data_IF_063423919184
#
_entry.id   IF_063423919184
#
_cell.length_a   1.000
_cell.length_b   1.000
_cell.length_c   1.000
_cell.angle_alpha   90.00
_cell.angle_beta   90.00
_cell.angle_gamma   90.00
#
_symmetry.space_group_name_H-M   'P 1'
#
loop_
_entity.id
_entity.type
_entity.pdbx_description
1 polymer ?
#
# COMPACT_ATOMS: atom_id res chain seq x y z
N UNK A 1 -27.19 -18.57 -1.62
CA UNK A 1 -25.94 -18.42 -2.04
C UNK A 1 -26.24 -17.68 -3.49
N UNK A 2 -24.94 -16.49 -3.39
CA UNK A 2 -24.54 -15.57 -4.25
C UNK A 2 -23.32 -16.44 -5.24
N UNK A 3 -23.30 -15.60 -6.50
CA UNK A 3 -22.07 -16.56 -7.11
C UNK A 3 -21.82 -15.00 -7.86
N UNK A 4 -20.59 -14.60 -7.30
CA UNK A 4 -19.87 -13.33 -8.02
C UNK A 4 -18.93 -13.82 -9.08
N UNK A 5 -19.11 -13.19 -10.38
CA UNK A 5 -18.16 -13.60 -11.42
C UNK A 5 -17.44 -12.17 -11.55
N UNK A 6 -16.14 -12.44 -11.81
CA UNK A 6 -15.46 -10.99 -12.18
C UNK A 6 -14.56 -11.05 -12.86
N UNK A 7 -14.58 -10.21 -13.89
CA UNK A 7 -13.77 -9.73 -14.70
C UNK A 7 -12.89 -9.63 -14.40
N UNK A 8 -11.61 -10.00 -15.65
CA UNK A 8 -9.93 -9.50 -15.06
C UNK A 8 -9.76 -8.25 -14.82
N UNK A 9 -10.67 -7.20 -15.33
CA UNK A 9 -10.17 -5.49 -15.32
C UNK A 9 -10.35 -5.17 -14.10
N UNK A 10 -11.64 -6.30 -13.14
CA UNK A 10 -11.87 -5.55 -11.98
C UNK A 10 -10.60 -5.89 -11.02
N UNK A 11 -9.92 -7.08 -11.04
CA UNK A 11 -9.13 -7.61 -10.31
C UNK A 11 -7.77 -7.12 -10.44
N UNK A 12 -7.69 -6.42 -11.64
CA UNK A 12 -6.11 -5.57 -11.76
C UNK A 12 -6.25 -4.27 -10.30
N UNK A 13 -7.77 -3.93 -10.80
CA UNK A 13 -8.53 -1.91 -10.12
C UNK A 13 -8.14 -2.97 -8.65
N UNK A 14 -8.61 -4.01 -8.17
CA UNK A 14 -8.44 -4.31 -6.79
C UNK A 14 -7.01 -4.51 -6.31
N UNK A 15 -6.28 -4.38 -7.39
CA UNK A 15 -4.74 -4.73 -7.21
C UNK A 15 -4.09 -3.19 -6.72
N UNK A 16 -4.94 -2.19 -7.55
CA UNK A 16 -4.30 -1.11 -7.26
C UNK A 16 -5.05 0.01 -6.21
N UNK A 17 -6.17 -1.04 -5.56
CA UNK A 17 -7.03 0.09 -4.66
C UNK A 17 -6.59 0.77 -3.66
N UNK A 18 -6.93 2.03 -3.44
CA UNK A 18 -6.59 2.02 -1.96
C UNK A 18 -7.33 1.71 -0.65
N UNK A 19 -8.22 0.85 -1.04
CA UNK A 19 -9.23 0.26 -0.25
C UNK A 19 -9.19 -1.76 -0.01
N UNK A 20 -7.60 -1.75 -0.81
CA UNK A 20 -7.55 -3.33 -1.13
C UNK A 20 -7.77 -4.51 -0.25
N UNK A 21 -7.69 -3.93 1.30
CA UNK A 21 -7.65 -4.36 2.33
C UNK A 21 -9.03 -5.13 2.96
N UNK A 22 -9.62 -3.36 2.65
CA UNK A 22 -11.07 -4.11 3.35
C UNK A 22 -12.09 -4.66 2.04
N UNK A 23 -11.49 -4.49 0.79
CA UNK A 23 -11.99 -5.47 -0.69
C UNK A 23 -11.86 -6.91 -0.05
N UNK A 24 -10.74 -7.15 -0.03
CA UNK A 24 -9.89 -8.54 0.24
C UNK A 24 -10.78 -9.25 1.44
N UNK A 25 -10.42 -8.55 2.73
CA UNK A 25 -11.14 -8.86 3.92
C UNK A 25 -12.71 -9.88 3.72
N UNK A 26 -13.26 -8.43 2.88
CA UNK A 26 -14.44 -8.62 2.36
C UNK A 26 -15.06 -9.76 1.58
N UNK A 27 -14.21 -10.14 0.82
CA UNK A 27 -14.08 -11.82 0.15
C UNK A 27 -14.23 -12.59 0.99
N UNK A 28 -13.21 -13.06 1.81
CA UNK A 28 -12.45 -13.87 2.53
C UNK A 28 -13.83 -14.05 3.46
N UNK A 29 -14.10 -13.20 3.82
CA UNK A 29 -16.14 -13.01 5.23
C UNK A 29 -17.14 -14.02 4.18
N UNK A 30 -17.40 -13.42 2.16
CA UNK A 30 -18.14 -14.14 1.63
C UNK A 30 -17.72 -14.88 1.45
N UNK A 31 -16.74 -15.24 1.55
CA UNK A 31 -16.70 -17.25 1.09
C UNK A 31 -16.82 -17.80 2.40
N UNK A 32 -16.25 -17.46 3.66
CA UNK A 32 -15.77 -18.29 5.11
C UNK A 32 -17.51 -18.59 5.00
N UNK A 33 -18.58 -17.43 5.01
CA UNK A 33 -20.05 -17.22 5.57
C UNK A 33 -20.46 -18.23 4.84
N UNK A 34 -20.11 -19.27 3.65
CA UNK A 34 -21.11 -19.83 2.39
C UNK A 34 -21.93 -19.33 1.73
N UNK A 35 -22.50 -17.91 2.41
CA UNK A 35 -23.83 -17.55 1.43
C UNK A 35 -23.46 -16.65 0.04
N UNK A 36 -21.94 -16.69 -0.20
CA UNK A 36 -21.18 -16.16 -1.53
C UNK A 36 -20.35 -17.27 -2.08
N UNK A 37 -20.21 -17.23 -3.20
CA UNK A 37 -19.17 -18.29 -4.17
C UNK A 37 -18.41 -17.28 -4.94
N UNK A 38 -16.96 -16.83 -5.38
CA UNK A 38 -16.99 -16.36 -5.59
C UNK A 38 -16.26 -17.39 -7.35
N UNK A 39 -16.45 -16.60 -8.79
CA UNK A 39 -16.49 -17.65 -10.02
C UNK A 39 -15.12 -17.07 -10.64
N UNK A 40 -14.52 -17.18 -10.88
CA UNK A 40 -13.20 -16.96 -12.03
C UNK A 40 -13.02 -17.92 -12.90
N UNK A 41 -13.32 -17.11 -14.19
CA UNK A 41 -12.18 -18.36 -15.26
C UNK A 41 -10.70 -18.19 -15.11
N UNK A 42 -9.98 -19.85 -15.89
CA UNK A 42 -9.36 -20.26 -15.75
C UNK A 42 -8.30 -18.67 -17.01
N UNK A 43 -9.33 -18.25 -17.76
CA UNK A 43 -8.19 -16.75 -18.45
C UNK A 43 -8.19 -16.00 -17.76
N UNK A 44 -9.20 -15.52 -16.52
CA UNK A 44 -9.32 -14.42 -16.05
C UNK A 44 -7.94 -14.62 -15.42
N UNK A 45 -7.47 -15.76 -14.56
CA UNK A 45 -6.51 -15.76 -13.52
C UNK A 45 -5.26 -15.65 -14.09
N UNK A 46 -5.49 -16.37 -15.78
CA UNK A 46 -3.95 -16.46 -16.25
C UNK A 46 -3.63 -15.26 -16.61
N UNK A 47 -4.43 -14.28 -16.91
CA UNK A 47 -4.14 -12.97 -17.70
C UNK A 47 -3.82 -11.86 -16.31
N UNK A 48 -4.34 -12.26 -15.21
CA UNK A 48 -3.92 -11.36 -13.79
C UNK A 48 -2.78 -11.89 -13.59
N UNK A 49 -2.21 -12.87 -13.68
CA UNK A 49 -0.53 -13.95 -13.19
C UNK A 49 0.24 -13.22 -13.93
N UNK A 50 -0.29 -12.92 -15.29
CA UNK A 50 0.69 -12.67 -16.45
C UNK A 50 0.97 -11.15 -15.92
N UNK A 51 0.10 -10.45 -15.81
CA UNK A 51 0.12 -8.65 -15.27
C UNK A 51 0.62 -8.71 -14.12
N UNK A 52 0.41 -9.73 -13.23
CA UNK A 52 1.01 -9.34 -11.64
C UNK A 52 2.36 -8.57 -11.49
N UNK A 53 3.63 -8.99 -12.10
CA UNK A 53 5.02 -7.91 -11.89
C UNK A 53 4.50 -6.42 -12.28
N UNK A 54 3.97 -6.11 -13.55
CA UNK A 54 3.50 -4.55 -13.83
C UNK A 54 2.50 -4.45 -12.52
N UNK A 55 1.34 -5.08 -11.99
CA UNK A 55 0.63 -4.37 -11.36
C UNK A 55 1.50 -4.07 -10.36
N UNK A 56 2.29 -4.55 -9.43
CA UNK A 56 3.23 -4.39 -8.49
C UNK A 56 4.24 -3.26 -8.94
N UNK A 57 4.71 -3.07 -10.24
CA UNK A 57 5.73 -2.13 -10.63
C UNK A 57 4.67 -0.54 -10.58
N UNK A 58 3.34 -0.77 -10.60
CA UNK A 58 2.20 0.37 -10.92
C UNK A 58 1.80 1.03 -9.76
N UNK A 59 1.73 -0.29 -8.77
CA UNK A 59 1.67 0.29 -7.19
C UNK A 59 2.70 1.00 -6.80
N UNK A 60 3.97 0.36 -7.18
CA UNK A 60 5.32 1.32 -6.64
C UNK A 60 5.26 2.93 -7.18
N UNK A 61 4.88 2.41 -8.66
CA UNK A 61 4.75 4.29 -8.81
C UNK A 61 3.63 5.13 -8.44
N UNK A 62 2.57 4.13 -8.58
CA UNK A 62 1.28 5.51 -7.54
C UNK A 62 1.59 5.79 -6.81
N UNK A 63 2.26 4.92 -5.74
CA UNK A 63 2.84 5.33 -4.12
C UNK A 63 4.26 6.43 -4.13
N UNK A 64 4.78 6.38 -5.08
CA UNK A 64 6.19 7.19 -5.43
C UNK A 64 5.33 8.98 -6.31
N UNK A 65 4.28 8.55 -7.03
CA UNK A 65 3.74 9.71 -7.18
C UNK A 65 2.94 10.35 -6.21
N UNK A 66 2.57 9.63 -5.72
CA UNK A 66 1.40 10.33 -4.53
C UNK A 66 2.21 10.94 -3.51
N UNK A 67 3.41 10.47 -3.38
CA UNK A 67 4.02 10.85 -2.32
C UNK A 67 4.98 12.43 -3.18
N UNK A 68 5.17 12.19 -4.77
CA UNK A 68 5.68 13.42 -5.11
C UNK A 68 5.27 14.68 -5.06
N UNK A 69 3.40 14.07 -5.23
CA UNK A 69 2.50 15.59 -5.23
C UNK A 69 2.54 15.58 -3.87
N UNK A 70 2.76 15.05 -2.65
CA UNK A 70 2.74 16.04 -1.33
C UNK A 70 3.53 16.67 -1.22
N UNK A 71 4.94 16.38 -1.57
CA UNK A 71 6.10 17.03 -0.98
C UNK A 71 6.10 18.28 -2.29
N UNK A 72 5.46 18.46 -3.54
CA UNK A 72 4.73 19.20 -4.28
C UNK A 72 3.99 20.44 -3.41
N UNK A 73 2.98 20.08 -2.90
CA UNK A 73 1.85 20.45 -2.25
C UNK A 73 2.49 21.39 -0.87
N UNK A 74 3.74 20.73 -0.06
CA UNK A 74 4.59 21.38 0.57
C UNK A 74 5.08 22.00 0.27
N UNK A 75 5.91 22.17 -0.60
CA UNK A 75 6.88 22.75 -1.49
C UNK A 75 6.47 24.09 -1.90
N UNK A 76 5.09 24.17 -2.57
CA UNK A 76 4.58 25.33 -2.73
C UNK A 76 3.78 25.80 -1.86
N UNK A 77 3.23 25.58 -0.77
CA UNK A 77 2.23 26.03 0.33
C UNK A 77 2.92 25.73 1.73
N UNK A 78 3.78 25.29 2.05
CA UNK A 78 4.81 25.00 3.33
C UNK A 78 4.87 26.18 4.28
N UNK A 79 4.47 27.02 4.89
CA UNK A 79 4.66 27.75 5.73
C UNK A 79 6.51 27.89 6.59
N UNK A 80 6.35 28.11 7.98
CA UNK A 80 8.37 27.89 8.78
C UNK A 80 8.42 26.92 9.04
N UNK A 81 7.42 25.31 8.87
CA UNK A 81 8.20 24.21 8.72
C UNK A 81 8.60 23.61 7.46
N UNK A 82 8.86 24.03 6.19
CA UNK A 82 8.56 23.56 4.96
C UNK A 82 10.09 22.66 4.82
N UNK A 83 10.83 23.11 5.50
CA UNK A 83 11.93 22.42 4.81
C UNK A 83 12.26 21.41 5.84
N UNK A 84 11.69 21.08 6.98
CA UNK A 84 11.34 20.09 8.16
C UNK A 84 10.32 18.96 7.39
N UNK A 85 9.29 19.16 7.11
CA UNK A 85 8.26 18.46 6.25
C UNK A 85 9.04 17.80 5.42
N UNK A 86 10.11 18.49 4.59
CA UNK A 86 10.68 18.25 3.10
C UNK A 86 11.30 17.28 3.07
N UNK A 87 12.20 17.40 4.78
CA UNK A 87 13.07 16.46 4.99
C UNK A 87 13.10 14.79 5.29
N UNK A 88 11.40 15.34 6.38
CA UNK A 88 11.00 13.79 6.69
C UNK A 88 10.03 13.39 5.53
N UNK A 89 9.62 14.11 4.51
CA UNK A 89 9.37 13.07 3.73
C UNK A 89 10.75 12.77 2.74
N UNK A 90 11.82 13.43 2.46
CA UNK A 90 12.91 12.38 1.60
C UNK A 90 13.06 11.14 2.58
N UNK A 91 13.25 10.83 4.15
CA UNK A 91 13.80 10.30 4.62
C UNK A 91 12.51 8.96 4.39
N UNK A 92 11.43 9.03 4.44
CA UNK A 92 10.31 8.08 3.98
C UNK A 92 10.02 7.73 2.73
N UNK A 93 10.64 9.21 1.54
CA UNK A 93 10.79 8.41 0.13
C UNK A 93 11.68 7.66 0.08
N UNK A 94 13.08 7.10 1.00
CA UNK A 94 14.25 7.04 0.94
C UNK A 94 14.05 4.98 1.17
N UNK A 95 13.02 5.13 2.48
CA UNK A 95 12.63 3.37 2.17
C UNK A 95 10.91 3.35 1.88
N UNK A 96 10.23 3.69 0.60
CA UNK A 96 9.50 3.99 0.17
C UNK A 96 9.72 2.78 -0.99
N UNK A 97 11.36 1.98 -1.13
CA UNK A 97 11.10 0.36 -2.00
C UNK A 97 11.13 -0.54 -0.96
N UNK A 98 11.07 -0.07 0.35
CA UNK A 98 11.22 -1.17 1.42
C UNK A 98 9.82 -1.50 1.68
N UNK A 99 8.82 -0.10 1.39
CA UNK A 99 7.63 -0.25 1.55
C UNK A 99 6.90 -1.08 0.41
N UNK A 100 7.08 -0.84 -0.70
CA UNK A 100 6.87 -1.23 -1.98
C UNK A 100 7.21 -2.92 -1.66
N UNK A 101 8.44 -3.27 -1.36
CA UNK A 101 8.16 -4.83 -1.39
C UNK A 101 7.24 -5.92 -0.34
N UNK A 102 6.71 -4.70 0.89
CA UNK A 102 5.58 -5.37 1.43
C UNK A 102 4.38 -5.33 0.78
N UNK A 103 3.94 -4.04 -0.28
CA UNK A 103 2.77 -4.19 -1.44
C UNK A 103 3.14 -5.32 -2.32
N UNK A 104 3.88 -6.03 -2.61
CA UNK A 104 4.14 -7.92 -3.54
C UNK A 104 3.35 -8.68 -2.54
N UNK A 105 3.04 -8.48 -1.61
CA UNK A 105 2.19 -9.19 -0.67
C UNK A 105 0.37 -8.89 -1.18
N UNK A 106 0.33 -7.80 -1.55
CA UNK A 106 -1.13 -7.58 -2.32
C UNK A 106 -1.71 -8.39 -3.34
N UNK A 107 -0.75 -9.14 -4.82
CA UNK A 107 -0.89 -9.40 -5.87
C UNK A 107 -0.60 -11.03 -5.03
N UNK A 108 -0.05 -11.20 -4.13
CA UNK A 108 0.13 -12.55 -3.48
C UNK A 108 -1.46 -13.10 -2.57
N UNK A 109 -2.07 -12.29 -2.04
CA UNK A 109 -3.01 -12.08 -1.30
C UNK A 109 -4.39 -12.52 -2.46
N UNK A 110 -4.29 -11.47 -3.57
CA UNK A 110 -5.77 -12.51 -4.60
C UNK A 110 -5.04 -13.20 -5.05
N UNK A 111 -3.83 -13.61 -5.48
CA UNK A 111 -3.67 -15.05 -5.53
C UNK A 111 -4.19 -16.07 -4.81
N UNK A 112 -3.78 -16.07 -3.69
CA UNK A 112 -3.95 -16.99 -2.67
C UNK A 112 -6.33 -16.72 -2.77
N UNK A 113 -6.56 -15.43 -2.73
CA UNK A 113 -7.95 -15.87 -3.23
C UNK A 113 -8.71 -16.54 -4.16
N UNK A 114 -7.86 -16.23 -5.52
CA UNK A 114 -8.17 -16.30 -6.26
C UNK A 114 -8.27 -18.40 -6.26
N UNK A 115 -7.04 -18.78 -5.31
CA UNK A 115 -7.03 -20.38 -5.63
C UNK A 115 -8.04 -20.56 -4.14
N UNK A 116 -9.17 -19.80 -4.00
CA UNK A 116 -10.18 -20.42 -3.01
C UNK A 116 -11.73 -20.17 -3.71
N UNK A 117 -11.35 -20.05 -4.31
CA UNK A 117 -12.63 -19.41 -5.99
C UNK A 117 -12.83 -20.65 -7.02
N UNK A 118 -14.07 -20.86 -7.09
CA UNK A 118 -14.46 -21.78 -8.41
C UNK A 118 -14.09 -21.41 -9.33
N UNK A 119 -12.74 -22.19 -10.10
CA UNK A 119 -12.96 -22.24 -11.45
C UNK A 119 -13.11 -22.70 -12.49
N UNK A 120 -13.37 -21.62 -13.41
CA UNK A 120 -13.91 -22.62 -14.76
C UNK A 120 -13.08 -22.22 -16.02
N UNK A 121 -13.41 -23.41 -16.93
CA UNK A 121 -12.91 -23.73 -17.99
C UNK A 121 -13.86 -23.48 -19.52
N UNK A 122 -13.54 -22.82 -20.43
CA UNK A 122 -14.71 -22.45 -21.93
C UNK A 122 -14.13 -24.27 -22.12
N UNK A 123 -15.30 -24.82 -22.47
CA UNK A 123 -15.78 -26.05 -23.51
C UNK A 123 -15.39 -24.94 -24.99
N UNK A 124 -15.77 -25.82 -25.47
CA UNK A 124 -15.55 -25.62 -26.61
C UNK A 124 -16.96 -25.45 -27.45
N UNK A 125 -18.23 -26.02 -26.65
CA UNK A 125 -19.02 -25.45 -26.90
C UNK A 125 -19.23 -23.62 -26.97
N UNK A 126 -18.87 -23.50 -25.55
CA UNK A 126 -18.62 -22.02 -25.20
C UNK A 126 -18.28 -20.91 -26.40
N UNK A 127 -16.40 -21.58 -26.78
CA UNK A 127 -16.01 -20.84 -27.75
C UNK A 127 -16.85 -20.49 -28.92
N UNK A 128 -17.45 -21.56 -29.09
CA UNK A 128 -18.02 -21.81 -29.97
C UNK A 128 -19.27 -20.73 -30.02
N UNK A 129 -19.94 -20.44 -29.35
CA UNK A 129 -20.67 -19.22 -28.98
C UNK A 129 -19.91 -17.63 -29.24
N UNK A 130 -19.12 -17.90 -28.41
CA UNK A 130 -18.34 -16.29 -28.80
C UNK A 130 -17.97 -16.25 -29.83
N UNK A 131 -17.51 -17.12 -30.46
CA UNK A 131 -17.49 -16.91 -32.06
C UNK A 131 -18.35 -16.63 -32.84
N UNK A 132 -19.52 -16.89 -32.73
CA UNK A 132 -20.59 -16.78 -33.09
C UNK A 132 -21.19 -15.56 -33.17
N UNK A 133 -21.19 -14.67 -31.44
CA UNK A 133 -21.52 -13.54 -31.45
C UNK A 133 -20.26 -12.39 -32.39
N UNK A 134 -19.29 -12.81 -32.78
CA UNK A 134 -18.46 -12.11 -33.27
C UNK A 134 -18.89 -11.94 -35.01
N UNK A 135 -18.90 -13.08 -35.51
CA UNK A 135 -19.95 -13.63 -36.99
C UNK A 135 -21.61 -12.70 -36.92
N UNK A 136 -22.47 -12.62 -35.72
CA UNK A 136 -23.68 -11.75 -35.91
C UNK A 136 -23.16 -10.58 -35.25
N UNK A 137 -21.78 -9.89 -35.33
CA UNK A 137 -21.89 -8.76 -34.87
C UNK A 137 -22.44 -8.16 -33.48
N UNK A 138 -22.69 -8.97 -32.70
CA UNK A 138 -23.20 -8.91 -31.57
C UNK A 138 -22.41 -8.39 -30.32
N UNK A 139 -22.53 -7.65 -29.13
CA UNK A 139 -21.52 -7.15 -27.98
C UNK A 139 -21.45 -8.67 -27.21
N UNK A 140 -19.73 -8.40 -27.38
CA UNK A 140 -18.92 -7.67 -27.19
C UNK A 140 -18.22 -6.91 -28.54
N UNK A 141 -18.72 -7.65 -29.99
CA UNK A 141 -18.52 -7.24 -31.20
C UNK A 141 -19.05 -5.88 -31.60
N UNK A 142 -20.12 -6.02 -31.15
CA UNK A 142 -21.06 -4.30 -31.84
C UNK A 142 -19.64 -2.85 -31.96
N UNK A 143 -18.62 -3.16 -31.61
CA UNK A 143 -17.24 -2.14 -31.93
C UNK A 143 -16.24 -2.77 -32.62
N UNK A 144 -15.89 -1.79 -33.45
CA UNK A 144 -14.50 -2.74 -34.27
C UNK A 144 -13.47 -3.08 -33.66
N UNK A 145 -13.51 -3.84 -32.23
CA UNK A 145 -12.09 -4.16 -31.64
C UNK A 145 -12.30 -5.55 -31.18
N UNK A 146 -11.28 -6.19 -31.56
CA UNK A 146 -11.00 -7.87 -30.91
C UNK A 146 -11.45 -8.13 -29.69
N UNK A 147 -12.77 -8.66 -29.63
CA UNK A 147 -13.22 -8.55 -27.67
C UNK A 147 -13.47 -10.20 -27.76
N UNK A 148 -12.60 -11.11 -28.05
CA UNK A 148 -12.75 -12.59 -28.19
C UNK A 148 -12.67 -12.75 -26.83
N UNK A 149 -11.87 -12.08 -25.70
CA UNK A 149 -11.93 -12.44 -24.62
C UNK A 149 -13.18 -13.02 -23.86
N UNK A 150 -13.44 -10.94 -23.87
CA UNK A 150 -14.85 -10.50 -23.21
C UNK A 150 -16.05 -11.31 -23.57
N UNK A 151 -15.67 -11.85 -25.06
CA UNK A 151 -16.84 -12.67 -25.88
C UNK A 151 -17.11 -14.40 -25.03
N UNK A 152 -15.95 -14.95 -24.78
CA UNK A 152 -15.39 -16.26 -24.01
C UNK A 152 -16.23 -16.28 -22.53
N UNK A 153 -15.80 -14.39 -21.82
CA UNK A 153 -16.22 -14.68 -20.61
C UNK A 153 -17.71 -14.48 -20.54
N UNK A 154 -18.81 -13.54 -21.17
CA UNK A 154 -20.01 -13.75 -20.89
C UNK A 154 -20.79 -15.10 -21.14
N UNK A 155 -20.63 -15.87 -22.27
CA UNK A 155 -20.56 -17.20 -22.66
C UNK A 155 -20.26 -17.92 -21.75
N UNK A 156 -19.11 -17.86 -21.11
CA UNK A 156 -18.86 -18.77 -19.73
C UNK A 156 -19.71 -18.53 -18.74
N UNK A 157 -19.87 -17.58 -18.62
CA UNK A 157 -21.03 -16.86 -17.27
C UNK A 157 -22.37 -16.97 -17.45
N UNK A 158 -22.94 -17.10 -18.64
CA UNK A 158 -23.74 -17.71 -19.31
C UNK A 158 -23.94 -19.12 -19.32
N UNK A 159 -23.12 -19.96 -19.34
CA UNK A 159 -23.00 -21.76 -19.36
C UNK A 159 -23.24 -21.73 -17.89
N UNK A 160 -22.08 -21.28 -17.16
CA UNK A 160 -22.47 -21.73 -15.74
C UNK A 160 -23.78 -21.41 -14.92
N UNK A 161 -23.85 -20.37 -15.45
CA UNK A 161 -25.57 -19.70 -14.56
C UNK A 161 -26.80 -21.41 -14.92
N UNK A 162 -26.55 -21.90 -15.95
CA UNK A 162 -28.05 -22.62 -16.46
C UNK A 162 -27.82 -23.87 -15.77
N UNK A 163 -26.26 -24.32 -15.25
CA UNK A 163 -26.84 -25.52 -14.01
C UNK A 163 -26.57 -25.53 -12.61
N UNK A 164 -26.88 -24.12 -12.83
CA UNK A 164 -27.12 -23.59 -11.36
C UNK A 164 -27.98 -23.50 -10.46
N UNK A 165 -28.78 -22.71 -9.20
CA UNK A 165 -29.37 -21.94 -8.66
C UNK A 165 -28.76 -20.96 -7.89
N UNK A 166 -29.17 -19.67 -7.65
CA UNK A 166 -28.55 -18.98 -7.14
C UNK A 166 -29.30 -17.53 -7.67
N UNK A 167 -28.45 -16.17 -6.81
CA UNK A 167 -28.40 -15.13 -6.99
C UNK A 167 -26.78 -14.85 -7.81
N UNK A 168 -26.73 -14.58 -9.42
CA UNK A 168 -25.58 -14.52 -9.93
C UNK A 168 -25.24 -12.64 -9.88
N UNK A 169 -23.87 -12.68 -9.99
CA UNK A 169 -23.56 -11.02 -10.07
C UNK A 169 -22.34 -11.03 -11.15
N UNK A 170 -22.35 -10.37 -12.14
CA UNK A 170 -21.65 -10.36 -13.41
C UNK A 170 -20.82 -8.70 -12.90
N UNK A 171 -19.51 -8.66 -12.32
CA UNK A 171 -18.53 -7.81 -12.50
C UNK A 171 -17.52 -7.20 -13.49
N UNK A 172 -17.80 -6.17 -14.00
CA UNK A 172 -17.06 -5.44 -14.78
C UNK A 172 -16.97 -3.88 -14.59
N UNK A 173 -15.77 -3.57 -15.20
CA UNK A 173 -15.69 -1.96 -15.49
C UNK A 173 -15.82 -2.07 -17.03
N UNK A 174 -15.53 -2.81 -18.14
CA UNK A 174 -15.61 -2.74 -19.21
C UNK A 174 -17.46 -2.28 -19.88
N UNK A 175 -17.36 -0.89 -19.06
CA UNK A 175 -18.88 -0.75 -19.81
C UNK A 175 -19.41 -0.21 -20.90
N UNK A 176 -17.91 -0.28 -21.80
CA UNK A 176 -17.93 0.26 -23.22
C UNK A 176 -18.19 -1.20 -24.29
N UNK A 177 -18.01 -2.33 -23.73
CA UNK A 177 -18.48 -3.60 -24.72
C UNK A 177 -19.60 -4.30 -23.78
N UNK A 178 -19.96 -4.14 -22.31
CA UNK A 178 -20.70 -4.94 -21.55
C UNK A 178 -21.94 -4.04 -21.38
N UNK A 179 -21.92 -2.74 -21.31
CA UNK A 179 -23.13 -1.94 -21.05
C UNK A 179 -24.31 -1.32 -22.70
N UNK A 180 -25.64 -0.90 -21.80
CA UNK A 180 -26.04 -0.23 -22.90
C UNK A 180 -25.59 1.38 -23.38
N UNK A 181 -26.15 1.79 -24.29
CA UNK A 181 -25.37 3.34 -24.68
C UNK A 181 -26.36 3.90 -24.10
N UNK A 182 -27.61 3.75 -23.90
CA UNK A 182 -28.55 5.00 -22.85
C UNK A 182 -27.98 4.95 -21.43
N UNK A 183 -28.48 3.81 -20.71
CA UNK A 183 -27.67 3.59 -19.50
C UNK A 183 -26.86 2.79 -19.11
N UNK A 184 -25.41 2.83 -18.78
CA UNK A 184 -24.25 2.37 -18.38
C UNK A 184 -24.80 1.52 -17.27
N UNK A 185 -26.00 1.54 -16.04
CA UNK A 185 -25.82 0.80 -15.51
C UNK A 185 -26.73 -0.36 -15.61
N UNK A 186 -27.21 -0.58 -16.95
CA UNK A 186 -28.02 -1.89 -17.70
C UNK A 186 -27.38 -2.42 -18.57
N UNK A 187 -27.02 -3.48 -18.55
CA UNK A 187 -26.55 -4.53 -19.56
C UNK A 187 -26.56 -4.01 -21.41
N UNK A 188 -25.31 -4.67 -22.16
CA UNK A 188 -25.90 -4.43 -23.33
C UNK A 188 -27.07 -5.18 -23.81
N UNK A 189 -28.20 -4.85 -24.46
CA UNK A 189 -29.40 -5.21 -25.34
C UNK A 189 -29.15 -6.91 -25.68
N UNK A 190 -28.17 -7.29 -26.29
CA UNK A 190 -27.27 -8.37 -26.96
C UNK A 190 -27.46 -9.58 -25.17
N UNK A 191 -27.22 -9.12 -24.67
CA UNK A 191 -27.84 -9.79 -23.26
C UNK A 191 -28.70 -10.29 -22.89
N UNK A 192 -29.90 -9.94 -23.38
CA UNK A 192 -31.30 -9.70 -22.66
C UNK A 192 -31.68 -10.69 -22.53
N UNK A 193 -30.96 -12.35 -23.10
CA UNK A 193 -30.91 -13.91 -22.70
C UNK A 193 -30.32 -14.13 -21.77
N UNK A 194 -28.92 -13.44 -20.98
CA UNK A 194 -28.41 -13.74 -19.70
C UNK A 194 -28.75 -12.92 -18.61
N UNK A 195 -29.16 -11.80 -18.67
CA UNK A 195 -29.54 -10.66 -17.50
C UNK A 195 -31.28 -10.75 -17.38
N UNK A 196 -31.52 -12.08 -16.34
CA UNK A 196 -33.08 -12.34 -15.72
C UNK A 196 -32.65 -11.83 -14.40
N UNK A 197 -34.65 -11.79 -13.94
CA UNK A 197 -34.78 -11.39 -12.53
C UNK A 197 -33.23 -11.63 -11.23
N UNK A 198 -32.67 -12.86 -11.55
CA UNK A 198 -31.91 -13.33 -10.59
C UNK A 198 -30.66 -13.02 -10.96
N UNK A 199 -30.21 -12.05 -11.82
CA UNK A 199 -28.58 -12.08 -12.96
C UNK A 199 -28.08 -10.51 -12.41
N UNK A 200 -27.90 -9.92 -11.46
CA UNK A 200 -27.18 -8.33 -11.32
C UNK A 200 -26.24 -8.14 -12.00
N UNK A 201 -25.95 -6.57 -12.86
CA UNK A 201 -24.99 -6.55 -13.54
C UNK A 201 -24.55 -5.12 -12.29
N UNK A 202 -23.23 -5.42 -12.08
CA UNK A 202 -22.27 -4.40 -11.23
C UNK A 202 -21.22 -3.76 -11.94
N UNK A 203 -21.39 -2.59 -11.89
CA UNK A 203 -19.70 -1.80 -12.67
C UNK A 203 -18.76 -1.41 -11.59
N UNK A 204 -19.27 -2.00 -10.02
CA UNK A 204 -17.87 -1.88 -9.43
C UNK A 204 -18.50 -2.76 -8.56
N UNK A 205 -17.35 -3.39 -7.81
CA UNK A 205 -17.17 -4.46 -7.24
C UNK A 205 -17.59 -3.87 -5.64
N UNK A 206 -17.55 -2.79 -5.42
CA UNK A 206 -18.16 -2.29 -4.18
C UNK A 206 -19.91 -2.32 -3.61
N UNK A 207 -20.47 -2.44 -5.34
CA UNK A 207 -21.63 -2.63 -5.17
C UNK A 207 -22.38 -3.60 -5.23
N UNK A 208 -21.23 -4.69 -5.81
CA UNK A 208 -21.94 -6.21 -6.01
C UNK A 208 -21.91 -6.64 -4.38
N UNK A 209 -20.54 -6.54 -3.70
CA UNK A 209 -19.92 -6.64 -2.01
C UNK A 209 -21.66 -6.33 -1.13
N UNK A 210 -22.16 -4.74 -1.19
CA UNK A 210 -23.18 -4.33 -0.84
C UNK A 210 -24.28 -4.69 -1.52
N UNK A 211 -24.67 -4.90 -2.70
CA UNK A 211 -25.76 -5.95 -2.95
C UNK A 211 -26.15 -7.47 -1.94
N UNK A 212 -24.82 -8.07 -1.68
CA UNK A 212 -25.02 -9.58 -1.30
C UNK A 212 -25.00 -9.10 0.64
N UNK A 213 -24.33 -8.66 1.48
CA UNK A 213 -23.96 -8.05 2.48
C UNK A 213 -24.03 -7.10 2.57
N UNK A 214 -24.85 -5.43 2.94
CA UNK A 214 -24.83 -4.16 3.19
C UNK A 214 -23.78 -3.96 4.40
N UNK A 215 -23.31 -3.27 4.42
CA UNK A 215 -22.54 -2.62 5.02
C UNK A 215 -21.08 -3.30 5.56
N UNK A 216 -21.51 -3.99 4.74
CA UNK A 216 -19.85 -5.10 5.05
C UNK A 216 -18.47 -4.11 5.14
N UNK A 217 -18.93 -3.80 3.92
CA UNK A 217 -17.44 -3.00 3.16
C UNK A 217 -16.91 -1.50 4.22
N UNK A 218 -18.22 -0.70 4.40
CA UNK A 218 -17.69 0.27 5.07
C UNK A 218 -17.61 -0.41 6.72
N UNK A 219 -18.06 -1.42 7.31
CA UNK A 219 -17.47 -1.54 8.86
C UNK A 219 -16.10 -1.65 8.73
N UNK A 220 -15.49 -2.69 7.73
CA UNK A 220 -14.25 -3.02 7.70
C UNK A 220 -13.29 -1.58 7.11
N UNK A 221 -13.90 -0.91 6.38
CA UNK A 221 -13.19 0.64 6.16
C UNK A 221 -12.92 1.54 7.41
N UNK A 222 -14.15 1.22 8.47
CA UNK A 222 -13.99 1.90 9.49
C UNK A 222 -13.05 1.19 10.65
N UNK A 223 -13.13 -0.17 10.77
CA UNK A 223 -11.98 -0.82 11.30
C UNK A 223 -10.48 -0.75 11.07
N UNK A 224 -10.19 -0.86 9.52
CA UNK A 224 -9.06 -0.42 9.21
C UNK A 224 -8.56 0.73 9.18
N UNK A 225 -9.81 1.89 9.61
CA UNK A 225 -9.49 3.31 9.63
C UNK A 225 -8.67 3.48 10.88
N UNK A 226 -9.27 2.58 12.17
CA UNK A 226 -9.24 2.53 13.55
C UNK A 226 -7.99 2.50 13.97
N UNK A 227 -6.75 1.78 13.12
CA UNK A 227 -5.42 1.55 13.34
C UNK A 227 -4.39 2.54 12.55
N UNK A 228 -5.35 3.62 12.10
CA UNK A 228 -4.85 5.04 11.70
C UNK A 228 -4.61 5.91 12.88
N UNK A 229 -5.75 6.12 13.98
CA UNK A 229 -5.99 6.71 14.48
C UNK A 229 -5.13 6.97 16.09
N UNK A 230 -5.19 5.57 16.17
CA UNK A 230 -4.42 5.29 17.57
C UNK A 230 -2.22 5.26 17.46
N UNK A 231 -1.84 5.26 16.07
CA UNK A 231 -0.54 5.16 15.94
C UNK A 231 0.02 6.27 15.97
N UNK A 232 1.37 6.44 16.64
CA UNK A 232 2.25 7.86 16.53
C UNK A 232 2.59 7.97 14.79
N UNK A 233 1.86 9.05 14.52
CA UNK A 233 2.50 9.69 13.08
C UNK A 233 4.33 9.38 12.77
N UNK A 234 4.47 8.69 11.68
CA UNK A 234 6.15 8.77 11.50
C UNK A 234 6.38 10.23 11.16
N UNK A 235 5.90 11.54 11.39
CA UNK A 235 6.80 12.60 11.54
C UNK A 235 7.08 12.72 12.69
N UNK A 236 6.12 12.22 13.90
CA UNK A 236 5.78 12.23 15.23
C UNK A 236 7.27 11.14 15.50
N UNK A 237 7.45 10.35 15.23
CA UNK A 237 8.39 8.90 15.41
C UNK A 237 9.51 9.58 15.35
N UNK A 238 9.91 10.42 13.94
CA UNK A 238 11.32 10.94 13.40
C UNK A 238 11.31 11.81 14.02
N UNK A 239 10.90 12.92 14.72
CA UNK A 239 11.02 14.15 15.53
C UNK A 239 11.59 13.48 16.93
N UNK A 240 10.92 12.70 17.27
CA UNK A 240 11.59 11.93 18.41
C UNK A 240 13.00 11.31 18.88
N UNK A 241 12.96 10.52 17.22
CA UNK A 241 14.54 9.96 17.15
C UNK A 241 14.94 10.81 16.54
N UNK A 242 15.21 12.07 16.46
CA UNK A 242 16.04 13.24 16.08
C UNK A 242 15.78 14.15 17.42
N UNK A 243 15.52 14.51 18.48
CA UNK A 243 16.03 15.01 19.62
C UNK A 243 16.68 13.80 20.16
N UNK A 244 16.21 12.56 20.57
CA UNK A 244 16.88 11.20 21.20
C UNK A 244 18.16 11.02 21.00
N UNK A 245 18.62 11.04 19.35
CA UNK A 245 20.04 11.34 18.81
C UNK A 245 20.90 12.69 18.94
N UNK A 246 20.46 13.98 18.91
CA UNK A 246 20.83 14.93 19.62
C UNK A 246 21.07 15.07 21.06
N UNK A 247 20.52 14.90 21.83
CA UNK A 247 20.44 14.70 23.52
C UNK A 247 21.64 13.44 23.78
N UNK A 248 21.90 12.36 23.09
CA UNK A 248 22.53 11.29 23.43
C UNK A 248 23.63 11.44 22.76
N UNK A 249 24.24 12.11 21.77
CA UNK A 249 25.22 12.73 20.74
C UNK A 249 25.63 14.15 21.77
N UNK A 250 24.75 15.07 22.89
CA UNK A 250 25.55 15.98 23.33
C UNK A 250 25.98 15.41 24.98
N UNK A 251 25.26 14.45 25.49
CA UNK A 251 25.76 13.99 26.71
C UNK A 251 27.47 13.20 25.91
N UNK A 252 27.27 12.36 25.29
CA UNK A 252 28.62 11.83 24.72
C UNK A 252 29.52 12.95 24.84
N UNK A 253 29.14 14.19 24.05
CA UNK A 253 29.64 15.37 23.94
C UNK A 253 30.47 15.89 25.53
N UNK A 254 29.60 16.09 26.17
CA UNK A 254 30.06 16.58 27.38
C UNK A 254 30.93 15.68 28.23
N UNK A 255 31.23 13.98 27.96
CA UNK A 255 31.91 13.51 28.36
C UNK A 255 33.16 13.51 28.06
N UNK A 256 33.29 13.60 26.58
CA UNK A 256 34.80 13.99 25.85
C UNK A 256 35.06 15.42 26.30
N UNK A 257 34.24 16.81 26.56
CA UNK A 257 34.63 17.87 27.47
C UNK A 257 35.24 17.66 28.89
N UNK A 258 34.70 16.81 29.50
CA UNK A 258 35.25 16.42 30.45
C UNK A 258 36.50 15.24 30.84
N UNK A 259 36.92 14.33 29.95
CA UNK A 259 38.02 13.92 29.46
C UNK A 259 39.09 14.82 28.54
N UNK A 260 39.08 15.92 27.77
CA UNK A 260 39.92 16.57 27.74
C UNK A 260 40.20 17.69 29.33
N UNK A 261 39.09 18.07 29.84
CA UNK A 261 39.75 19.00 31.03
C UNK A 261 40.62 18.15 32.05
N UNK A 262 40.31 16.76 31.94
CA UNK A 262 41.41 16.04 32.91
C UNK A 262 42.48 15.22 31.95
N UNK A 263 42.79 15.70 30.62
CA UNK A 263 44.03 15.48 30.19
C UNK A 263 43.71 13.79 29.74
N UNK A 264 42.93 13.05 29.65
CA UNK A 264 42.95 11.91 28.68
C UNK A 264 42.98 12.25 27.66
N UNK A 265 42.21 13.28 26.95
CA UNK A 265 42.06 13.42 25.20
C UNK A 265 42.96 14.45 24.96
N UNK A 266 43.76 14.93 24.59
CA UNK A 266 44.80 16.22 24.25
C UNK A 266 43.88 16.53 22.62
N UNK A 267 43.71 17.94 22.72
CA UNK A 267 43.28 19.16 21.55
C UNK A 267 44.76 19.24 20.99
N UNK A 268 44.59 18.61 19.24
CA UNK A 268 45.95 18.61 18.27
C UNK A 268 45.95 19.81 17.49
N UNK A 269 46.79 20.86 17.20
CA UNK A 269 46.64 21.84 15.86
C UNK A 269 45.86 20.74 14.51
N UNK A 270 44.99 21.36 13.60
CA UNK A 270 44.55 21.10 12.18
C UNK A 270 45.36 20.95 11.45
N UNK A 271 45.48 19.42 11.00
CA UNK A 271 46.34 18.88 10.10
C UNK A 271 47.72 18.28 10.71
N UNK A 272 47.84 17.92 11.53
CA UNK A 272 48.11 17.32 12.36
C UNK A 272 48.14 15.52 12.38
N UNK A 273 49.28 14.71 11.78
CA UNK A 273 49.14 13.41 11.57
C UNK A 273 48.35 12.39 12.53
N UNK A 274 48.54 12.78 13.98
CA UNK A 274 48.25 12.26 15.15
C UNK A 274 46.90 12.02 14.95
N UNK A 275 46.15 10.60 14.72
CA UNK A 275 44.69 9.98 14.96
C UNK A 275 44.51 8.99 15.95
N UNK A 276 43.50 8.79 16.67
CA UNK A 276 43.14 8.09 17.75
C UNK A 276 42.44 8.51 18.61
N UNK A 277 41.33 7.85 19.85
CA UNK A 277 40.34 7.85 20.71
C UNK A 277 40.87 8.97 21.48
N UNK A 278 42.26 9.51 21.86
CA UNK A 278 42.73 9.84 22.84
C UNK A 278 43.34 11.50 22.44
N UNK A 279 43.18 11.87 21.38
CA UNK A 279 43.10 12.87 20.50
C UNK A 279 42.21 13.38 19.69
N UNK A 280 41.53 15.09 19.62
CA UNK A 280 40.96 15.71 18.66
C UNK A 280 41.67 16.81 18.06
N UNK A 281 41.45 16.84 16.91
CA UNK A 281 41.82 17.89 16.28
C UNK A 281 40.78 19.31 16.46
N UNK A 282 41.80 20.56 16.82
CA UNK A 282 41.09 22.17 16.97
C UNK A 282 39.71 22.03 16.11
N UNK A 283 39.71 22.46 15.08
CA UNK A 283 38.98 22.36 13.78
C UNK A 283 38.15 21.42 14.31
N UNK A 284 37.28 19.87 14.72
CA UNK A 284 36.67 19.17 15.10
C UNK A 284 36.29 19.78 16.18
N UNK A 285 36.86 19.96 16.78
CA UNK A 285 36.94 20.68 18.77
C UNK A 285 35.89 21.99 18.23
N UNK A 286 36.41 22.89 17.85
CA UNK A 286 35.66 24.20 17.72
C UNK A 286 34.03 23.59 16.90
N UNK A 287 33.76 22.90 15.95
CA UNK A 287 32.62 22.72 15.20
C UNK A 287 31.46 21.81 16.46
N UNK A 288 32.21 20.91 17.47
CA UNK A 288 31.16 19.95 18.10
C UNK A 288 31.02 21.33 19.18
N UNK A 289 31.43 22.28 19.85
CA UNK A 289 31.59 23.03 20.55
C UNK A 289 30.17 23.89 20.21
N UNK A 290 30.32 24.75 18.79
CA UNK A 290 29.23 25.39 18.35
C UNK A 290 27.85 24.40 17.73
N UNK A 291 27.80 22.67 17.71
CA UNK A 291 27.01 22.24 17.31
C UNK A 291 26.34 21.82 18.87
N UNK A 292 26.97 22.01 19.98
CA UNK A 292 26.62 21.72 21.71
C UNK A 292 25.81 23.12 21.87
N UNK A 293 25.96 24.13 21.66
CA UNK A 293 25.54 25.28 21.86
C UNK A 293 24.27 25.24 21.32
N UNK A 294 23.89 24.65 20.08
CA UNK A 294 22.27 24.99 19.36
C UNK A 294 21.55 23.50 19.91
N UNK A 295 22.32 22.62 20.73
CA UNK A 295 21.53 21.56 21.41
C UNK A 295 21.10 22.17 22.42
N UNK A 296 22.01 22.80 23.33
CA UNK A 296 21.49 23.49 24.78
C UNK A 296 19.77 24.49 24.26
N UNK A 297 20.27 25.32 22.98
CA UNK A 297 19.50 26.00 22.83
C UNK A 297 17.91 25.80 22.32
N UNK A 298 18.30 24.59 21.35
CA UNK A 298 17.09 23.48 21.30
C UNK A 298 15.83 23.19 21.92
N UNK A 299 16.51 22.51 23.18
CA UNK A 299 15.94 21.66 24.28
C UNK A 299 16.27 21.97 25.75
N UNK A 300 15.15 22.45 26.56
CA UNK A 300 15.02 22.40 27.64
C UNK A 300 15.70 21.75 28.63
N UNK A 301 15.76 20.17 28.62
CA UNK A 301 16.28 19.22 28.88
C UNK A 301 17.09 18.78 28.02
N UNK A 302 18.84 18.60 28.65
CA UNK A 302 19.90 18.05 28.14
C UNK A 302 20.55 17.25 29.03
N UNK A 303 19.84 16.94 29.76
CA UNK A 303 20.58 16.55 31.05
C UNK A 303 21.41 17.27 32.40
N UNK A 304 22.26 17.36 33.35
CA UNK A 304 22.44 15.65 33.30
C UNK A 304 21.69 14.80 33.79
N UNK A 305 20.93 13.70 33.37
CA UNK A 305 20.54 12.82 33.59
C UNK A 305 20.96 11.49 34.39
N UNK A 306 20.67 11.05 35.70
CA UNK A 306 20.77 9.89 36.27
C UNK A 306 20.60 8.56 35.25
N UNK A 307 21.15 7.50 35.77
CA UNK A 307 21.08 6.01 35.07
C UNK A 307 19.85 5.56 34.60
N UNK A 308 18.88 5.95 35.43
CA UNK A 308 17.48 5.44 34.74
C UNK A 308 16.98 6.20 33.67
N UNK A 309 16.95 7.61 33.69
CA UNK A 309 16.85 9.06 32.52
C UNK A 309 17.83 8.78 31.50
N UNK A 310 18.92 8.10 31.58
CA UNK A 310 20.02 7.99 30.74
C UNK A 310 19.27 6.63 29.97
N UNK A 311 19.19 5.62 30.68
CA UNK A 311 18.85 4.36 30.38
C UNK A 311 17.43 4.52 29.15
N UNK A 312 16.76 5.28 29.92
CA UNK A 312 15.28 5.39 28.92
C UNK A 312 15.20 6.70 27.38
N UNK A 313 16.08 7.07 27.99
CA UNK A 313 16.59 8.07 26.39
C UNK A 313 16.98 6.91 25.48
N UNK A 314 18.11 6.05 26.06
CA UNK A 314 18.61 5.13 24.62
C UNK A 314 17.77 3.94 24.59
N UNK A 315 16.60 3.44 25.12
CA UNK A 315 16.01 2.69 25.26
C UNK A 315 14.97 2.94 24.28
N UNK A 316 14.42 4.37 24.75
CA UNK A 316 13.10 5.14 23.77
C UNK A 316 13.76 5.44 21.76
N UNK A 317 15.39 5.68 22.13
CA UNK A 317 16.00 5.71 20.88
C UNK A 317 16.25 4.56 20.11
N UNK A 318 16.48 3.42 20.96
CA UNK A 318 16.40 2.00 20.22
C UNK A 318 15.19 1.48 19.66
N UNK A 319 14.33 1.55 20.78
CA UNK A 319 12.93 1.08 20.17
C UNK A 319 12.11 1.94 19.15
N UNK A 320 12.32 2.87 19.26
CA UNK A 320 12.23 3.75 17.95
C UNK A 320 12.53 3.74 16.22
N UNK A 321 13.90 3.22 16.67
CA UNK A 321 14.95 3.19 15.64
C UNK A 321 14.40 1.29 14.91
N UNK A 322 14.49 1.02 15.66
CA UNK A 322 13.98 -0.81 15.80
C UNK A 322 12.19 -0.67 15.13
N UNK A 323 11.31 0.03 15.65
CA UNK A 323 9.76 0.10 14.71
C UNK A 323 10.16 0.10 13.45
N UNK A 324 11.56 1.17 12.90
CA UNK A 324 11.72 1.66 11.73
C UNK A 324 13.00 0.86 10.79
N UNK A 325 13.46 -0.48 11.22
CA UNK A 325 14.25 -1.34 10.78
C UNK A 325 15.32 -1.60 11.29
N UNK A 326 15.92 -0.83 11.88
CA UNK A 326 17.00 -1.07 12.45
C UNK A 326 17.63 -1.50 13.65
N UNK A 327 18.83 -2.30 13.56
CA UNK A 327 18.92 -3.65 14.65
C UNK A 327 19.02 -2.28 15.48
N UNK A 328 18.24 -3.51 17.20
CA UNK A 328 18.15 -2.90 18.53
C UNK A 328 19.47 -2.29 19.08
N UNK A 329 20.61 -2.79 18.93
CA UNK A 329 22.04 -2.15 19.30
C UNK A 329 22.63 -0.65 18.91
N UNK A 330 21.73 -0.09 17.73
CA UNK A 330 21.98 0.87 16.81
C UNK A 330 21.60 2.12 17.16
N UNK A 331 22.81 2.72 18.08
CA UNK A 331 22.73 4.08 18.99
C UNK A 331 23.81 4.88 18.60
N UNK A 332 24.47 4.98 17.33
CA UNK A 332 25.04 5.83 16.86
C UNK A 332 24.81 6.96 16.80
N UNK A 333 25.01 8.06 16.55
CA UNK A 333 25.18 9.32 16.71
C UNK A 333 25.71 10.43 16.18
#
# INVERSE_FOLDING_TARGET
MHYLYIDTCVWLTIAKSKNQHALLEAFNQLLDSNNAAIVIPTLVKEEFLRNKDRVIEATKQQIGSEFHKVKKIIGAYGGNGKDQALAVLNDVGSRLPILSEVTGHTAEMIESLMDKCISLEASDSVRLKAVARALDKRAPFHRSKNSVADSILIELFYDFMKDKNGVFHFVTENYTDFSSLTDRRNPHPDFGEIFSDNVHYHLDIAEAINSIEPELLSVLEEENNWFDDDTRSLTDILTAINEYCEKVWYNRHKYREYKIEIGDISIIPKGDARHGNNVIHEDIWERAKLAAEKVEEKYEDTGPWDDFEWGMINGKLSALRWVLGDEWDMLDT
#
